data_IF_220245581925
#
_entry.id   IF_220245581925
#
_cell.length_a   1.000
_cell.length_b   1.000
_cell.length_c   1.000
_cell.angle_alpha   90.00
_cell.angle_beta   90.00
_cell.angle_gamma   90.00
#
_symmetry.space_group_name_H-M   'P 1'
#
loop_
_entity.id
_entity.type
_entity.pdbx_description
1 polymer ?
#
# COMPACT_ATOMS: atom_id res chain seq x y z
N UNK A 1 25.28 10.65 -7.52
CA UNK A 1 24.45 11.20 -8.12
C UNK A 1 23.10 12.08 -7.20
N UNK A 2 22.64 12.90 -7.94
CA UNK A 2 22.14 13.99 -6.40
C UNK A 2 20.72 13.93 -7.01
N UNK A 3 20.04 13.76 -6.14
CA UNK A 3 18.65 13.62 -5.97
C UNK A 3 18.05 15.12 -6.06
N UNK A 4 17.67 15.46 -6.36
CA UNK A 4 16.51 16.92 -6.39
C UNK A 4 16.41 16.91 -5.20
N UNK A 5 16.04 18.00 -4.56
CA UNK A 5 15.82 18.10 -3.54
C UNK A 5 14.27 18.20 -3.29
N UNK A 6 13.42 18.96 -4.30
CA UNK A 6 12.03 18.95 -4.85
C UNK A 6 11.47 17.57 -4.28
N UNK A 7 12.02 16.82 -4.91
CA UNK A 7 11.62 15.16 -4.66
C UNK A 7 11.42 14.54 -3.40
N UNK A 8 12.65 14.86 -2.73
CA UNK A 8 13.10 14.58 -1.62
C UNK A 8 11.47 15.07 -0.45
N UNK A 9 11.40 16.78 -0.79
CA UNK A 9 10.81 17.44 0.05
C UNK A 9 9.51 17.33 -0.08
N UNK A 10 8.91 16.41 -1.30
CA UNK A 10 7.57 16.01 -1.43
C UNK A 10 7.44 15.03 -0.69
N UNK A 11 8.21 13.92 -0.72
CA UNK A 11 8.62 12.49 -0.66
C UNK A 11 8.31 12.58 1.06
N UNK A 12 8.84 13.89 1.83
CA UNK A 12 8.83 13.97 3.46
C UNK A 12 7.44 14.11 3.69
N UNK A 13 6.53 15.22 2.88
CA UNK A 13 5.53 15.64 3.10
C UNK A 13 4.53 14.65 2.95
N UNK A 14 4.48 13.55 1.97
CA UNK A 14 3.49 12.62 1.66
C UNK A 14 3.83 11.52 2.73
N UNK A 15 4.82 11.33 3.22
CA UNK A 15 5.62 10.17 4.10
C UNK A 15 4.81 10.93 5.55
N UNK A 16 4.85 12.31 6.33
CA UNK A 16 3.83 12.99 7.08
C UNK A 16 2.36 12.34 6.69
N UNK A 17 1.57 12.57 5.50
CA UNK A 17 0.55 12.49 5.90
C UNK A 17 -0.13 11.44 6.01
N UNK A 18 0.61 10.14 5.85
CA UNK A 18 0.40 9.03 6.51
C UNK A 18 -0.68 9.28 8.16
N UNK A 19 0.03 9.67 8.96
CA UNK A 19 -0.20 10.29 9.86
C UNK A 19 -1.46 11.02 10.32
N UNK A 20 -1.50 12.16 9.56
CA UNK A 20 -2.85 12.45 9.46
C UNK A 20 -4.18 11.89 8.64
N UNK A 21 -3.65 11.04 7.79
CA UNK A 21 -4.97 10.38 7.33
C UNK A 21 -4.74 8.75 8.25
N UNK A 22 -3.98 9.03 9.41
CA UNK A 22 -4.49 8.00 10.73
C UNK A 22 -4.09 6.83 10.03
N UNK A 23 -3.82 6.27 8.99
CA UNK A 23 -3.08 4.88 8.63
C UNK A 23 -1.79 4.10 8.95
N UNK A 24 -1.35 4.77 10.14
CA UNK A 24 -0.19 4.35 10.85
C UNK A 24 -0.29 4.44 12.43
N UNK A 25 0.73 3.65 12.88
CA UNK A 25 0.66 3.87 14.53
C UNK A 25 1.90 3.64 14.46
N UNK A 26 2.62 4.95 15.49
CA UNK A 26 4.22 4.54 15.60
C UNK A 26 5.37 4.73 14.33
N UNK A 27 5.98 3.76 14.13
CA UNK A 27 6.69 3.24 13.78
C UNK A 27 6.60 1.91 12.33
N UNK A 28 5.08 1.69 12.74
CA UNK A 28 4.78 0.59 11.46
C UNK A 28 4.36 1.05 10.63
N UNK A 29 4.45 0.50 9.35
CA UNK A 29 4.66 0.82 7.68
C UNK A 29 5.73 1.87 7.20
N UNK A 30 6.08 1.84 5.57
CA UNK A 30 6.96 2.29 5.18
C UNK A 30 6.36 2.63 3.90
N UNK A 31 7.26 3.75 3.47
CA UNK A 31 7.01 4.48 1.78
C UNK A 31 8.07 4.50 0.75
N UNK A 32 7.82 4.12 -0.27
CA UNK A 32 8.12 4.11 -1.58
C UNK A 32 7.95 5.17 -2.38
N UNK A 33 8.88 5.55 -3.02
CA UNK A 33 8.63 6.16 -4.54
C UNK A 33 9.49 6.36 -5.47
N UNK A 34 9.28 6.24 -6.91
CA UNK A 34 9.91 6.20 -7.93
C UNK A 34 10.11 7.76 -8.07
N UNK A 35 11.74 7.97 -8.10
CA UNK A 35 11.76 9.62 -8.61
C UNK A 35 13.04 9.58 -9.67
N UNK A 36 13.17 8.46 -10.83
CA UNK A 36 13.42 8.30 -11.93
C UNK A 36 13.56 7.07 -12.03
N UNK A 37 13.88 6.54 -13.86
CA UNK A 37 13.71 5.43 -14.44
C UNK A 37 14.16 4.17 -13.21
N UNK A 38 15.48 3.92 -13.26
CA UNK A 38 15.45 3.22 -11.65
C UNK A 38 15.94 3.30 -10.52
N UNK A 39 15.59 4.31 -10.46
CA UNK A 39 15.38 5.15 -8.71
C UNK A 39 14.85 5.18 -7.87
N UNK A 40 14.09 4.73 -6.45
CA UNK A 40 13.25 4.84 -5.55
C UNK A 40 14.07 5.53 -4.30
N UNK A 41 13.00 6.57 -3.92
CA UNK A 41 13.31 7.20 -2.52
C UNK A 41 12.63 5.97 -1.57
N UNK A 42 12.92 5.38 -0.33
CA UNK A 42 12.62 4.44 0.16
C UNK A 42 12.24 5.23 1.94
N UNK A 43 11.65 4.92 2.61
CA UNK A 43 11.83 5.40 4.44
C UNK A 43 12.83 4.26 4.83
N UNK A 44 13.71 5.07 5.45
CA UNK A 44 14.77 4.54 6.55
C UNK A 44 13.81 3.44 7.57
N UNK A 45 14.95 2.37 8.05
CA UNK A 45 14.39 1.64 9.12
C UNK A 45 13.57 1.92 10.13
N UNK A 46 13.03 1.73 11.11
CA UNK A 46 12.83 1.81 12.07
C UNK A 46 12.10 3.72 12.13
N UNK A 47 12.00 4.70 11.07
CA UNK A 47 11.51 5.89 11.24
C UNK A 47 10.27 5.86 11.38
N UNK A 48 9.77 7.02 11.95
CA UNK A 48 8.25 7.16 11.64
C UNK A 48 7.77 8.00 10.66
N UNK A 49 6.89 7.74 9.82
CA UNK A 49 6.53 8.38 8.66
C UNK A 49 5.46 9.35 9.30
N UNK A 50 4.76 9.63 10.14
CA UNK A 50 4.41 10.94 10.54
C UNK A 50 5.45 12.38 10.94
N UNK A 51 6.54 11.45 11.51
CA UNK A 51 7.79 12.66 11.97
C UNK A 51 9.23 12.34 10.98
N UNK A 52 8.80 12.31 9.66
CA UNK A 52 10.10 11.40 8.28
C UNK A 52 10.42 12.78 8.23
N UNK A 53 11.96 12.60 8.23
CA UNK A 53 13.32 14.14 7.74
C UNK A 53 14.08 13.41 6.82
N UNK A 54 14.70 14.57 6.49
CA UNK A 54 15.65 14.02 5.22
C UNK A 54 16.47 12.84 5.52
N UNK A 55 17.12 13.25 6.98
CA UNK A 55 17.83 11.71 7.11
C UNK A 55 17.73 10.48 7.27
N UNK A 56 16.16 10.34 7.40
CA UNK A 56 15.58 9.44 7.28
C UNK A 56 15.24 8.92 5.71
N UNK A 57 15.62 9.41 4.98
CA UNK A 57 15.26 9.32 3.68
C UNK A 57 16.57 8.40 2.59
N UNK A 58 16.09 6.80 2.42
CA UNK A 58 16.82 6.06 1.69
C UNK A 58 17.16 5.88 0.03
N UNK A 59 18.17 6.06 -0.81
CA UNK A 59 18.22 5.91 -2.48
C UNK A 59 18.29 5.12 -2.46
N UNK A 60 17.63 4.27 -3.52
CA UNK A 60 17.92 2.47 -3.90
C UNK A 60 17.73 3.03 -5.13
N UNK A 61 18.43 1.81 -5.93
CA UNK A 61 17.95 1.72 -7.27
C UNK A 61 17.04 0.19 -7.20
N UNK A 62 16.26 0.27 -7.87
CA UNK A 62 14.62 -0.19 -7.95
C UNK A 62 15.37 -1.80 -9.14
N UNK A 63 15.86 -2.10 -9.94
CA UNK A 63 16.59 -2.94 -10.43
C UNK A 63 17.23 -4.19 -9.28
N UNK A 64 18.36 -3.51 -8.82
CA UNK A 64 18.90 -3.98 -8.23
C UNK A 64 18.98 -4.85 -6.38
N UNK A 65 18.07 -3.67 -5.78
CA UNK A 65 17.41 -3.59 -5.24
C UNK A 65 18.19 -3.11 -3.85
N UNK A 66 19.65 -2.32 -4.73
CA UNK A 66 20.54 -1.72 -3.85
C UNK A 66 19.97 -0.55 -3.02
N UNK A 67 21.14 -0.19 -1.82
CA UNK A 67 20.89 0.82 -1.40
C UNK A 67 22.05 2.03 -1.98
N UNK A 68 22.23 2.76 -2.79
CA UNK A 68 22.98 3.93 -3.60
C UNK A 68 23.24 5.07 -2.33
N UNK A 69 22.18 5.69 -1.64
CA UNK A 69 22.23 6.92 -0.68
C UNK A 69 21.50 6.78 0.46
N UNK A 70 21.49 7.61 1.39
CA UNK A 70 20.92 7.78 2.97
C UNK A 70 20.91 6.50 4.10
N UNK A 71 20.20 7.18 4.49
CA UNK A 71 20.28 6.06 5.87
C UNK A 71 19.82 4.08 5.13
N UNK A 72 19.94 3.39 6.12
CA UNK A 72 19.87 1.78 5.53
C UNK A 72 18.15 1.83 5.39
N UNK A 73 17.69 1.77 4.54
CA UNK A 73 16.28 1.65 4.42
C UNK A 73 15.84 0.88 4.99
N UNK A 74 14.35 0.55 4.63
CA UNK A 74 13.35 -0.06 5.80
C UNK A 74 13.72 -1.96 5.15
N UNK A 75 13.11 -2.84 6.77
CA UNK A 75 13.36 -4.02 6.14
C UNK A 75 12.73 -5.03 5.13
N UNK A 76 11.62 -4.28 5.23
CA UNK A 76 10.71 -4.40 3.91
C UNK A 76 10.76 -3.95 2.75
N UNK A 77 11.96 -3.31 2.45
CA UNK A 77 12.27 -2.74 1.30
C UNK A 77 12.36 -3.35 -0.34
N UNK A 78 12.32 -4.44 0.00
CA UNK A 78 12.62 -5.95 -0.76
C UNK A 78 11.09 -6.02 -1.14
N UNK A 79 10.47 -6.10 -0.89
CA UNK A 79 9.09 -5.74 -1.95
C UNK A 79 8.36 -4.68 -2.53
N UNK A 80 8.83 -3.50 -1.54
CA UNK A 80 8.71 -2.10 -1.95
C UNK A 80 9.48 -1.92 -3.21
N UNK A 81 10.89 -2.21 -3.61
CA UNK A 81 11.53 -2.50 -4.79
C UNK A 81 10.68 -3.27 -5.81
N UNK A 82 10.44 -4.38 -5.13
CA UNK A 82 10.08 -5.54 -6.47
C UNK A 82 8.59 -5.11 -7.22
N UNK A 83 7.67 -4.72 -6.31
CA UNK A 83 6.76 -3.69 -6.72
C UNK A 83 6.94 -3.11 -7.69
N UNK A 84 8.02 -1.87 -7.47
CA UNK A 84 7.80 -1.01 -8.19
C UNK A 84 8.65 -1.40 -9.81
N UNK A 85 9.40 -2.61 -9.42
CA UNK A 85 10.30 -2.99 -10.64
C UNK A 85 9.39 -3.92 -11.42
N UNK A 86 7.97 -4.39 -11.00
CA UNK A 86 7.52 -5.72 -11.70
C UNK A 86 6.14 -4.63 -12.42
N UNK A 87 5.27 -3.72 -11.70
CA UNK A 87 4.92 -2.63 -12.17
C UNK A 87 5.04 -1.35 -12.21
N UNK A 88 5.73 -1.08 -13.78
CA UNK A 88 6.11 0.50 -14.30
C UNK A 88 5.09 1.29 -14.39
N UNK A 89 3.79 0.98 -14.13
CA UNK A 89 2.88 1.84 -14.21
C UNK A 89 2.38 2.53 -12.92
N UNK A 90 3.30 1.68 -11.81
CA UNK A 90 2.86 1.78 -10.60
C UNK A 90 4.35 3.17 -9.85
N UNK A 91 4.09 4.21 -9.31
CA UNK A 91 5.45 4.89 -8.77
C UNK A 91 5.67 4.86 -7.52
N UNK A 92 4.38 4.66 -6.05
CA UNK A 92 4.22 4.56 -4.80
C UNK A 92 3.65 3.55 -4.58
N UNK A 93 4.62 2.71 -3.33
CA UNK A 93 4.07 1.92 -2.60
C UNK A 93 3.92 2.29 -1.37
N UNK A 94 2.88 2.34 -0.82
CA UNK A 94 2.68 2.20 1.07
C UNK A 94 2.39 1.20 1.74
N UNK A 95 3.51 0.40 2.96
CA UNK A 95 3.03 -0.35 3.44
C UNK A 95 2.55 0.32 4.82
N UNK A 96 1.09 0.00 5.47
CA UNK A 96 0.87 0.29 6.56
C UNK A 96 -0.21 -0.95 7.81
N UNK A 97 -0.53 -0.02 8.73
CA UNK A 97 -1.42 -0.64 9.76
C UNK A 97 -2.18 0.39 10.01
N UNK A 98 -3.18 0.18 9.02
CA UNK A 98 -4.66 1.05 9.89
C UNK A 98 -5.36 0.13 10.85
N UNK A 99 -6.15 0.52 11.84
CA UNK A 99 -7.25 0.14 12.74
C UNK A 99 -7.72 -0.96 12.65
N UNK A 100 -8.46 -0.88 11.13
CA UNK A 100 -9.56 -2.10 11.25
C UNK A 100 -9.07 -2.69 10.06
N UNK A 101 -8.21 -2.25 9.15
CA UNK A 101 -7.87 -3.51 8.61
C UNK A 101 -7.11 -4.39 8.86
N UNK A 102 -6.21 -3.77 10.06
CA UNK A 102 -5.27 -4.69 10.76
C UNK A 102 -6.21 -5.72 11.79
N UNK A 103 -7.08 -5.00 12.13
CA UNK A 103 -8.05 -5.93 13.06
C UNK A 103 -8.42 -6.87 11.66
N UNK A 104 -8.92 -7.04 10.74
CA UNK A 104 -9.64 -8.26 9.83
C UNK A 104 -8.14 -9.13 9.49
N UNK A 105 -7.23 -8.50 9.53
CA UNK A 105 -5.78 -9.18 9.17
C UNK A 105 -5.72 -10.66 10.22
N UNK A 106 -6.23 -10.39 10.79
CA UNK A 106 -5.90 -11.21 12.75
C UNK A 106 -6.99 -12.26 12.73
N UNK A 107 -8.33 -11.60 12.14
CA UNK A 107 -9.55 -12.27 12.29
C UNK A 107 -9.31 -14.38 11.60
N UNK A 108 -9.94 -15.08 12.43
CA UNK A 108 -9.94 -16.07 12.17
C UNK A 108 -10.83 -16.14 10.54
N UNK A 109 -12.31 -16.13 10.68
CA UNK A 109 -12.90 -15.58 9.54
C UNK A 109 -13.09 -14.60 8.77
N UNK A 110 -11.63 -14.13 7.98
CA UNK A 110 -11.89 -12.87 7.47
C UNK A 110 -12.63 -13.34 6.39
N UNK A 111 -13.50 -11.98 5.91
CA UNK A 111 -14.34 -11.50 4.56
C UNK A 111 -13.60 -11.58 3.09
N UNK A 112 -14.33 -12.78 2.57
CA UNK A 112 -13.59 -13.04 0.94
C UNK A 112 -14.30 -11.76 0.36
N UNK A 113 -15.17 -10.98 0.31
CA UNK A 113 -15.70 -9.60 -0.45
C UNK A 113 -15.43 -8.37 0.65
N UNK A 114 -14.74 -7.84 0.00
CA UNK A 114 -14.59 -6.16 0.58
C UNK A 114 -15.19 -5.21 0.05
N UNK A 115 -16.10 -5.57 -0.73
CA UNK A 115 -16.87 -4.43 -2.18
C UNK A 115 -18.26 -4.03 -1.32
N UNK A 116 -17.98 -3.60 -0.22
CA UNK A 116 -18.59 -3.04 1.11
C UNK A 116 -19.46 -1.80 0.62
N UNK A 117 -18.64 -0.80 -0.44
CA UNK A 117 -18.73 0.67 -1.02
C UNK A 117 -18.33 0.81 -1.99
N UNK A 118 -18.89 1.43 -3.30
CA UNK A 118 -18.34 1.21 -4.33
C UNK A 118 -16.98 2.14 -4.60
N UNK A 119 -16.23 2.59 -3.92
CA UNK A 119 -15.36 3.21 -3.95
C UNK A 119 -13.50 1.86 -3.76
N UNK A 120 -14.33 0.78 -3.51
CA UNK A 120 -13.29 -0.78 -3.51
C UNK A 120 -13.23 -0.65 -4.61
N UNK A 121 -13.91 -1.27 -5.34
CA UNK A 121 -13.94 -1.86 -6.70
C UNK A 121 -13.40 -0.49 -7.75
N UNK A 122 -13.62 0.55 -7.41
CA UNK A 122 -13.45 1.30 -8.43
C UNK A 122 -12.05 1.86 -7.93
N UNK A 123 -11.18 1.72 -7.06
CA UNK A 123 -9.75 2.53 -6.44
C UNK A 123 -8.98 1.24 -6.01
N UNK A 124 -9.55 0.36 -4.94
CA UNK A 124 -8.74 -0.78 -4.66
C UNK A 124 -8.43 -1.66 -5.18
N UNK A 125 -9.56 -2.13 -6.47
CA UNK A 125 -9.64 -3.43 -7.12
C UNK A 125 -10.76 -4.36 -6.84
N UNK A 126 -11.77 -5.07 -7.29
CA UNK A 126 -12.89 -5.76 -7.03
C UNK A 126 -12.07 -6.75 -6.07
N UNK A 127 -11.15 -7.51 -6.32
CA UNK A 127 -10.19 -8.50 -5.16
C UNK A 127 -9.12 -7.93 -4.42
N UNK A 128 -9.22 -8.07 -3.23
CA UNK A 128 -8.53 -7.88 -2.29
C UNK A 128 -7.59 -9.18 -2.19
N UNK A 129 -6.24 -9.31 -2.23
CA UNK A 129 -5.27 -10.68 -2.20
C UNK A 129 -4.80 -10.87 -0.67
N UNK A 130 -5.29 -11.74 -0.03
CA UNK A 130 -5.27 -11.55 1.37
C UNK A 130 -4.01 -13.09 1.78
N UNK A 131 -3.05 -12.01 1.83
CA UNK A 131 -1.50 -13.12 1.64
C UNK A 131 -1.19 -13.54 3.23
N UNK A 132 -0.83 -14.83 3.37
CA UNK A 132 -0.81 -15.97 4.26
C UNK A 132 0.28 -14.91 5.55
N UNK A 133 0.86 -15.13 6.86
CA UNK A 133 1.73 -14.70 7.36
C UNK A 133 2.87 -15.03 7.37
N UNK A 134 4.07 -14.55 6.67
CA UNK A 134 5.38 -14.79 6.80
C UNK A 134 6.18 -13.34 7.71
N UNK A 135 7.14 -13.48 8.02
CA UNK A 135 7.79 -12.69 8.93
C UNK A 135 8.16 -11.33 7.85
N UNK A 136 7.93 -10.35 8.88
CA UNK A 136 8.17 -9.12 8.23
C UNK A 136 9.61 -9.08 7.63
N UNK A 137 9.83 -8.52 6.79
CA UNK A 137 11.25 -8.21 5.93
C UNK A 137 12.18 -9.72 5.35
N UNK A 138 11.12 -10.88 5.51
CA UNK A 138 11.53 -11.85 5.19
C UNK A 138 11.46 -11.83 3.45
N UNK A 139 12.45 -12.79 2.64
CA UNK A 139 12.63 -12.68 1.50
C UNK A 139 11.01 -13.41 0.66
N UNK A 140 10.35 -13.94 1.92
CA UNK A 140 8.86 -15.22 1.48
C UNK A 140 7.90 -14.01 1.49
N UNK A 141 7.96 -12.85 2.46
CA UNK A 141 7.09 -11.93 2.41
C UNK A 141 7.24 -11.48 1.13
N UNK A 142 8.68 -10.74 0.59
CA UNK A 142 8.60 -9.74 0.01
C UNK A 142 8.66 -10.07 -1.40
N UNK A 143 8.51 -11.81 -1.57
CA UNK A 143 8.06 -12.86 -3.07
C UNK A 143 6.55 -12.77 -3.11
N UNK A 144 6.03 -12.81 -1.95
CA UNK A 144 4.43 -13.14 -1.39
C UNK A 144 3.43 -11.84 -2.21
N UNK A 145 4.30 -10.29 -1.68
CA UNK A 145 3.92 -9.09 -1.97
C UNK A 145 3.85 -8.84 -3.48
N UNK A 146 5.26 -8.87 -4.17
CA UNK A 146 5.24 -8.61 -5.17
C UNK A 146 4.53 -9.41 -5.86
N UNK A 147 4.41 -10.91 -6.11
CA UNK A 147 3.55 -11.36 -6.86
C UNK A 147 2.05 -11.21 -7.17
N UNK A 148 1.60 -11.25 -6.10
CA UNK A 148 0.34 -10.54 -5.45
C UNK A 148 -0.11 -9.50 -6.28
N UNK A 149 0.61 -8.24 -5.88
CA UNK A 149 1.04 -6.56 -6.25
C UNK A 149 0.51 -6.70 -8.06
N UNK A 150 0.97 -7.94 -8.26
CA UNK A 150 1.41 -8.03 -10.21
C UNK A 150 0.15 -7.48 -10.65
N UNK A 151 -1.24 -8.12 -10.24
CA UNK A 151 -2.61 -8.58 -10.88
C UNK A 151 -3.47 -7.55 -9.82
N UNK A 152 -2.87 -6.91 -8.55
CA UNK A 152 -3.57 -6.56 -7.59
C UNK A 152 -3.29 -5.16 -7.14
N UNK A 153 -4.24 -4.42 -6.91
CA UNK A 153 -3.24 -2.78 -6.50
C UNK A 153 -3.03 -2.68 -4.71
N UNK A 154 -4.19 -3.50 -3.94
CA UNK A 154 -4.17 -3.75 -2.70
C UNK A 154 -4.33 -4.99 -2.19
N UNK A 155 -3.44 -5.12 -1.05
CA UNK A 155 -3.32 -6.81 -0.39
C UNK A 155 -3.23 -6.98 1.17
N UNK A 156 -3.88 -7.21 1.67
CA UNK A 156 -3.76 -7.82 3.11
C UNK A 156 -2.71 -8.86 3.58
N UNK A 157 -1.92 -8.20 4.42
CA UNK A 157 -1.20 -9.28 5.02
C UNK A 157 -1.91 -10.29 6.68
N UNK A 158 -1.87 -10.94 6.79
CA UNK A 158 -2.47 -11.59 7.64
C UNK A 158 -1.36 -11.32 8.88
N UNK A 159 -1.94 -10.75 10.23
CA UNK A 159 -1.52 -10.49 11.28
C UNK A 159 -0.33 -9.92 10.82
N UNK A 160 -0.62 -8.63 9.90
CA UNK A 160 0.59 -8.08 9.86
C UNK A 160 0.01 -6.30 9.52
N UNK A 161 -0.48 -6.21 7.84
CA UNK A 161 -1.15 -5.01 7.83
C UNK A 161 -1.42 -4.95 6.56
N UNK A 162 -1.40 -3.75 5.33
CA UNK A 162 -1.58 -3.59 4.36
C UNK A 162 -0.69 -3.15 3.28
N UNK A 163 -0.45 -3.17 2.11
CA UNK A 163 0.46 -2.79 1.08
C UNK A 163 -0.60 -2.20 -0.04
N UNK A 164 -0.42 -1.32 -0.42
CA UNK A 164 -1.02 -0.45 -1.64
C UNK A 164 0.31 0.01 -2.27
N UNK A 165 -0.59 -0.46 -3.73
CA UNK A 165 0.62 0.65 -4.78
C UNK A 165 -0.41 1.77 -5.73
N UNK A 166 0.25 3.05 -5.77
CA UNK A 166 -0.67 3.45 -6.85
C UNK A 166 0.52 4.49 -7.88
N UNK A 167 -0.56 4.97 -8.61
CA UNK A 167 0.67 5.66 -10.10
C UNK A 167 0.97 6.88 -9.49
N UNK A 168 0.86 7.45 -8.47
CA UNK A 168 0.77 8.97 -7.65
C UNK A 168 0.72 8.46 -5.93
N UNK A 169 1.03 9.63 -5.18
CA UNK A 169 1.20 9.83 -4.12
C UNK A 169 -0.63 9.60 -3.70
N UNK A 170 -1.61 10.51 -4.54
CA UNK A 170 -3.18 10.59 -4.05
C UNK A 170 -3.65 9.51 -4.60
N UNK A 171 -3.36 8.81 -5.51
CA UNK A 171 -3.87 7.34 -6.01
C UNK A 171 -3.50 5.84 -4.98
N UNK A 172 -2.74 6.04 -4.42
CA UNK A 172 -2.05 5.57 -3.38
C UNK A 172 -2.57 5.83 -2.03
N UNK A 173 -2.84 7.06 -1.73
CA UNK A 173 -3.66 7.44 -0.04
C UNK A 173 -5.07 7.34 -0.75
N UNK A 174 -5.75 7.06 -1.65
CA UNK A 174 -7.05 7.02 -1.65
C UNK A 174 -7.18 5.24 -1.37
N UNK A 175 -6.83 4.87 -2.56
CA UNK A 175 -6.65 3.22 -1.91
C UNK A 175 -6.64 2.89 -0.64
N UNK A 176 -5.26 3.32 0.10
CA UNK A 176 -5.17 3.04 1.81
C UNK A 176 -6.52 3.51 1.92
N UNK A 177 -7.08 4.48 1.89
CA UNK A 177 -8.40 5.32 2.94
C UNK A 177 -9.66 4.97 2.67
N UNK A 178 -9.83 4.24 1.82
CA UNK A 178 -11.12 3.74 1.10
C UNK A 178 -11.18 2.03 1.53
N UNK A 179 -9.44 1.48 1.70
CA UNK A 179 -10.03 0.18 2.11
C UNK A 179 -10.26 0.08 3.50
N UNK A 180 -9.50 0.99 4.27
CA UNK A 180 -10.01 1.37 5.92
C UNK A 180 -10.71 1.66 5.73
N UNK A 181 -12.10 2.53 5.36
CA UNK A 181 -13.07 2.52 5.38
C UNK A 181 -13.83 1.30 5.37
N UNK A 182 -14.28 0.43 4.12
CA UNK A 182 -14.83 -0.67 3.91
C UNK A 182 -14.21 -1.86 5.30
N UNK A 183 -13.06 -1.53 5.60
CA UNK A 183 -13.02 -2.44 6.74
C UNK A 183 -13.59 -1.82 7.97
N UNK A 184 -13.32 -1.04 8.20
CA UNK A 184 -14.25 -0.33 9.29
C UNK A 184 -16.05 -1.10 9.58
N UNK A 185 -16.63 -0.53 8.23
CA UNK A 185 -17.69 -1.17 8.29
C UNK A 185 -17.96 -2.50 8.63
N UNK A 186 -17.19 -2.84 7.56
CA UNK A 186 -17.32 -5.11 8.08
C UNK A 186 -16.59 -5.09 9.61
N UNK A 187 -16.13 -4.76 10.45
CA UNK A 187 -15.94 -4.75 11.68
C UNK A 187 -16.92 -4.09 12.89
N UNK A 188 -17.55 -3.22 12.46
CA UNK A 188 -18.51 -2.33 13.02
C UNK A 188 -19.94 -3.14 12.93
N UNK A 189 -20.08 -3.44 12.14
CA UNK A 189 -20.92 -4.37 11.45
C UNK A 189 -20.81 -6.18 12.00
N UNK A 190 -19.96 -6.65 11.66
CA UNK A 190 -19.54 -8.27 11.94
C UNK A 190 -19.83 -8.52 10.30
N UNK A 191 -18.09 -9.96 10.15
CA UNK A 191 -18.17 -10.20 8.89
C UNK A 191 -19.21 -11.23 8.75
N UNK A 192 -19.99 -11.03 7.62
CA UNK A 192 -21.10 -11.43 7.22
C UNK A 192 -22.36 -10.66 6.92
N UNK A 193 -22.37 -9.65 8.26
CA UNK A 193 -23.61 -8.56 8.45
C UNK A 193 -23.68 -7.44 7.35
N UNK A 194 -22.67 -7.45 6.47
CA UNK A 194 -22.77 -6.37 5.35
C UNK A 194 -23.25 -6.79 4.06
N UNK A 195 -24.15 -5.52 3.53
CA UNK A 195 -24.46 -5.75 2.16
C UNK A 195 -23.05 -5.35 1.32
N UNK A 196 -22.80 -6.47 0.11
CA UNK A 196 -21.92 -6.34 -0.36
C UNK A 196 -22.48 -5.67 -2.23
N UNK A 197 -21.52 -4.89 -3.13
CA UNK A 197 -22.02 -4.82 -4.22
C UNK A 197 -21.71 -6.66 -5.30
N UNK A 198 -22.93 -6.57 -6.18
CA UNK A 198 -23.01 -7.82 -6.65
C UNK A 198 -22.08 -7.18 -7.79
N UNK A 199 -22.21 -8.24 -9.05
CA UNK A 199 -21.26 -8.18 -9.85
C UNK A 199 -21.69 -7.50 -11.28
N UNK A 200 -23.36 -7.30 -11.35
CA UNK A 200 -23.78 -6.02 -12.06
C UNK A 200 -23.41 -4.68 -11.62
N UNK A 201 -23.90 -4.03 -10.57
CA UNK A 201 -23.50 -3.26 -9.62
C UNK A 201 -21.76 -2.59 -10.01
N UNK A 202 -21.25 -3.68 -9.85
CA UNK A 202 -19.59 -3.43 -9.91
C UNK A 202 -18.97 -3.30 -11.14
N UNK A 203 -20.27 -3.87 -11.91
CA UNK A 203 -19.91 -3.71 -14.16
C UNK A 203 -20.21 -2.66 -14.33
N UNK A 204 -21.82 -1.98 -13.77
CA UNK A 204 -22.15 -0.41 -14.05
C UNK A 204 -20.87 0.70 -13.44
N UNK A 205 -20.53 0.60 -12.50
CA UNK A 205 -19.21 0.89 -11.97
C UNK A 205 -18.39 1.52 -12.72
N UNK A 206 -17.82 0.04 -12.99
CA UNK A 206 -16.33 -0.15 -14.29
C UNK A 206 -16.75 0.70 -15.15
N UNK A 207 -17.76 0.82 -16.06
CA UNK A 207 -18.39 1.53 -17.16
C UNK A 207 -18.82 2.87 -16.75
N UNK A 208 -18.74 3.28 -15.85
CA UNK A 208 -19.86 4.57 -15.87
C UNK A 208 -18.49 5.79 -14.83
N UNK A 209 -17.90 5.15 -14.01
CA UNK A 209 -16.83 5.78 -13.48
C UNK A 209 -15.09 5.85 -13.61
N UNK A 210 -15.34 4.38 -14.28
CA UNK A 210 -13.94 4.21 -14.80
C UNK A 210 -13.29 4.32 -16.30
N UNK A 211 -14.49 4.32 -16.69
CA UNK A 211 -14.65 4.56 -18.86
C UNK A 211 -14.50 3.04 -19.20
N UNK A 212 -14.73 2.07 -18.66
CA UNK A 212 -14.29 0.88 -19.13
C UNK A 212 -15.77 0.77 -19.90
N UNK A 213 -14.93 0.01 -21.66
CA UNK A 213 -16.35 -0.17 -22.51
C UNK A 213 -17.09 -1.09 -21.94
N UNK A 214 -18.07 -1.03 -22.34
CA UNK A 214 -19.05 -2.63 -21.99
C UNK A 214 -18.87 -3.81 -23.00
#
# INVERSE_FOLDING_TARGET
>A
MIIDKELIDEFIVQAQRVGREQLQLCSSGNLSCRVGENIALVSGTGSWLPKLKVENVAVCEISTGQQIGGPKPSMESSFHLGVLRERRDMNVVLHFQSKYATAISCMKNKPLNFNVIAEVPCYCGKEISIIPYFRPGSPELAKAVTEALKDHDTVLLSKHGQVVCGKDYDDAFQKACFFEMACSIIVNNGVGNCLTLTDEEIKDLEIYVLGKKA
#
